data_IF_304926878728
#
_entry.id   IF_304926878728
#
_cell.length_a   1.000
_cell.length_b   1.000
_cell.length_c   1.000
_cell.angle_alpha   90.00
_cell.angle_beta   90.00
_cell.angle_gamma   90.00
#
_symmetry.space_group_name_H-M   'P 1'
#
loop_
_entity.id
_entity.type
_entity.pdbx_description
1 polymer ?
#
# COMPACT_ATOMS: atom_id res chain seq x y z
N UNK A 1 -22.09 11.16 6.27
CA UNK A 1 -21.77 10.45 4.36
C UNK A 1 -20.74 9.22 4.92
N UNK A 2 -21.12 8.00 4.83
CA UNK A 2 -19.97 7.34 5.21
C UNK A 2 -19.04 7.26 3.61
N UNK A 3 -18.01 7.59 3.66
CA UNK A 3 -16.76 7.63 2.88
C UNK A 3 -16.54 6.16 2.50
N UNK A 4 -17.08 5.60 1.05
CA UNK A 4 -16.80 4.33 1.58
C UNK A 4 -15.41 4.68 0.78
N UNK A 5 -14.28 4.37 1.01
CA UNK A 5 -13.47 3.86 1.14
C UNK A 5 -12.41 2.75 -0.25
N UNK A 6 -13.04 3.07 -1.51
CA UNK A 6 -13.17 2.47 -2.57
C UNK A 6 -11.60 2.20 -2.73
N UNK A 7 -11.01 1.06 -2.30
CA UNK A 7 -9.74 0.52 -2.29
C UNK A 7 -9.61 0.93 -3.82
N UNK A 8 -7.86 1.29 -4.01
CA UNK A 8 -7.39 2.06 -5.23
C UNK A 8 -7.74 1.53 -6.42
N UNK A 9 -8.67 2.13 -6.68
CA UNK A 9 -9.55 1.75 -8.45
C UNK A 9 -8.15 2.79 -8.97
N UNK A 10 -7.71 2.13 -10.13
CA UNK A 10 -7.08 3.03 -11.19
C UNK A 10 -7.80 4.14 -11.40
N UNK A 11 -7.35 6.05 -10.96
CA UNK A 11 -8.83 6.51 -11.75
C UNK A 11 -8.17 6.64 -13.02
N UNK A 12 -9.43 6.90 -14.03
CA UNK A 12 -9.05 6.77 -15.56
C UNK A 12 -8.62 7.89 -15.82
N UNK A 13 -7.30 7.35 -17.04
CA UNK A 13 -6.77 8.64 -16.97
C UNK A 13 -7.49 9.09 -18.79
N UNK A 14 -7.51 10.45 -17.96
CA UNK A 14 -8.08 11.55 -18.99
C UNK A 14 -7.20 12.22 -19.31
N UNK A 15 -6.50 12.20 -20.85
CA UNK A 15 -5.60 12.54 -21.57
C UNK A 15 -5.80 13.98 -21.54
N UNK A 16 -4.87 15.40 -20.85
CA UNK A 16 -5.01 16.70 -20.89
C UNK A 16 -6.31 17.10 -19.97
N UNK A 17 -6.53 16.11 -19.09
CA UNK A 17 -7.76 16.20 -18.35
C UNK A 17 -7.80 17.07 -17.02
N UNK A 18 -8.32 17.97 -16.48
CA UNK A 18 -8.64 17.86 -14.99
C UNK A 18 -8.24 16.74 -13.64
N UNK A 19 -8.64 17.22 -12.54
CA UNK A 19 -8.64 16.43 -11.33
C UNK A 19 -10.17 16.23 -11.55
N UNK A 20 -11.27 16.71 -11.98
CA UNK A 20 -12.74 16.81 -11.85
C UNK A 20 -13.32 16.08 -13.05
N UNK A 21 -12.22 16.36 -14.13
CA UNK A 21 -12.54 15.14 -15.20
C UNK A 21 -12.10 13.79 -14.86
N UNK A 22 -11.10 13.84 -14.36
CA UNK A 22 -10.86 12.06 -13.57
C UNK A 22 -11.75 11.90 -12.88
N UNK A 23 -12.45 12.59 -11.93
CA UNK A 23 -13.94 12.18 -11.16
C UNK A 23 -15.15 12.23 -11.80
N UNK A 24 -15.19 12.57 -12.80
CA UNK A 24 -16.58 12.56 -13.61
C UNK A 24 -16.28 11.36 -14.43
N UNK A 25 -15.08 11.24 -14.85
CA UNK A 25 -14.85 9.67 -15.63
C UNK A 25 -15.27 8.64 -14.97
N UNK A 26 -14.80 8.84 -13.62
CA UNK A 26 -14.65 7.47 -12.77
C UNK A 26 -16.43 6.66 -12.80
N UNK A 27 -15.91 5.65 -12.70
CA UNK A 27 -17.17 4.57 -12.32
C UNK A 27 -17.96 4.99 -10.86
N UNK A 28 -17.60 5.75 -10.35
CA UNK A 28 -18.00 6.14 -8.65
C UNK A 28 -19.01 7.03 -8.83
N UNK A 29 -18.60 7.80 -10.57
CA UNK A 29 -19.98 9.20 -10.96
C UNK A 29 -20.86 8.04 -12.31
N UNK A 30 -20.69 7.23 -12.34
CA UNK A 30 -21.12 6.81 -13.26
C UNK A 30 -22.71 6.19 -12.88
N UNK A 31 -23.71 6.48 -13.74
CA UNK A 31 -24.99 5.96 -14.16
C UNK A 31 -25.06 4.42 -13.76
N UNK A 32 -23.99 3.67 -13.91
CA UNK A 32 -24.25 2.55 -14.46
C UNK A 32 -23.69 1.88 -12.85
N UNK A 33 -23.50 2.46 -11.81
CA UNK A 33 -23.18 2.16 -10.66
C UNK A 33 -24.34 1.69 -10.18
N UNK A 34 -25.53 1.73 -9.53
CA UNK A 34 -26.12 1.37 -8.90
C UNK A 34 -26.59 -0.21 -9.82
N UNK A 35 -26.21 -0.57 -10.49
CA UNK A 35 -26.66 -1.64 -11.05
C UNK A 35 -25.38 -2.82 -11.80
N UNK A 36 -24.27 -2.43 -10.71
CA UNK A 36 -22.83 -3.41 -10.52
C UNK A 36 -23.35 -3.87 -9.28
N UNK A 37 -22.84 -5.19 -9.41
CA UNK A 37 -22.46 -6.05 -8.27
C UNK A 37 -22.02 -5.93 -7.72
N UNK A 38 -21.48 -5.85 -6.37
CA UNK A 38 -20.52 -5.10 -5.11
C UNK A 38 -19.97 -6.66 -4.81
N UNK A 39 -19.01 -7.20 -4.91
CA UNK A 39 -18.41 -8.16 -4.29
C UNK A 39 -16.96 -7.61 -3.70
N UNK A 40 -17.19 -8.18 -2.15
CA UNK A 40 -15.88 -8.26 -1.41
C UNK A 40 -15.47 -9.31 -0.89
N UNK A 41 -14.12 -9.33 -0.93
CA UNK A 41 -13.00 -10.12 -0.32
C UNK A 41 -12.87 -9.24 1.18
N UNK A 42 -13.43 -10.45 1.99
CA UNK A 42 -13.02 -10.11 3.56
C UNK A 42 -11.43 -10.60 4.05
N UNK A 43 -10.75 -11.47 3.43
CA UNK A 43 -9.57 -12.18 3.47
C UNK A 43 -8.48 -11.62 2.75
N UNK A 44 -7.28 -11.75 3.15
CA UNK A 44 -6.32 -10.95 2.18
C UNK A 44 -5.94 -11.90 1.54
N UNK A 45 -6.01 -12.25 0.55
CA UNK A 45 -5.38 -13.78 -0.17
C UNK A 45 -4.23 -13.81 -0.65
N UNK A 46 -3.19 -12.31 -0.42
CA UNK A 46 -1.64 -12.40 -1.02
C UNK A 46 -0.64 -12.60 -0.12
N UNK A 47 -1.27 -12.79 1.43
CA UNK A 47 -0.23 -13.15 2.44
C UNK A 47 -0.51 -14.90 2.94
N UNK A 48 -0.05 -15.44 2.81
CA UNK A 48 -0.10 -17.00 3.29
C UNK A 48 -0.51 -16.36 4.88
N UNK A 49 -1.03 -17.27 5.73
CA UNK A 49 -1.88 -17.58 6.74
C UNK A 49 -1.49 -18.60 7.74
N UNK A 50 0.23 -19.04 7.31
CA UNK A 50 0.61 -20.00 7.93
C UNK A 50 1.18 -19.73 9.13
N UNK A 51 1.71 -18.66 9.38
CA UNK A 51 2.45 -17.80 11.03
C UNK A 51 1.60 -17.04 11.59
N UNK A 52 1.48 -16.61 12.91
CA UNK A 52 0.56 -15.70 13.86
C UNK A 52 0.57 -14.14 13.30
N UNK A 53 2.30 -14.39 12.96
CA UNK A 53 2.70 -12.67 12.17
C UNK A 53 1.84 -12.26 11.09
N UNK A 54 1.95 -13.51 10.10
CA UNK A 54 1.42 -13.24 9.03
C UNK A 54 -0.16 -12.78 9.08
N UNK A 55 -0.96 -13.57 9.61
CA UNK A 55 -2.30 -13.24 10.43
C UNK A 55 -2.66 -11.76 11.10
N UNK A 56 -1.63 -11.63 11.96
CA UNK A 56 -2.12 -10.19 12.40
C UNK A 56 -1.87 -9.00 11.32
N UNK A 57 -0.70 -8.94 10.91
CA UNK A 57 0.10 -8.18 9.36
C UNK A 57 -1.25 -8.27 8.21
N UNK A 58 -1.66 -9.35 7.80
CA UNK A 58 -3.11 -9.59 7.17
C UNK A 58 -4.17 -8.89 7.54
N UNK A 59 -4.48 -9.10 8.86
CA UNK A 59 -5.65 -8.30 9.47
C UNK A 59 -5.45 -7.15 9.58
N UNK A 60 -4.27 -6.54 9.63
CA UNK A 60 -4.45 -5.20 9.98
C UNK A 60 -3.92 -4.28 8.63
N UNK A 61 -3.71 -4.82 6.94
CA UNK A 61 -3.80 -4.50 5.88
C UNK A 61 -5.37 -4.46 5.43
N UNK A 62 -5.81 -5.08 5.99
CA UNK A 62 -7.12 -5.05 5.49
C UNK A 62 -7.90 -3.63 6.28
N UNK A 63 -7.55 -3.86 7.52
CA UNK A 63 -7.96 -2.66 8.47
C UNK A 63 -7.20 -1.01 7.93
N UNK A 64 -6.05 -1.08 7.36
CA UNK A 64 -5.34 -0.23 6.50
C UNK A 64 -6.34 0.38 4.91
N UNK A 65 -6.86 -0.72 4.41
CA UNK A 65 -7.78 -0.69 3.40
C UNK A 65 -9.06 -0.36 3.21
N UNK A 66 -9.42 -0.77 4.22
CA UNK A 66 -10.94 -0.57 4.78
C UNK A 66 -11.08 1.17 5.17
N UNK A 67 -9.48 1.81 5.36
CA UNK A 67 -9.77 3.08 6.37
C UNK A 67 -10.35 3.12 7.71
N UNK A 68 -10.09 1.59 8.42
CA UNK A 68 -10.54 1.57 10.22
C UNK A 68 -9.11 2.32 10.43
N UNK A 69 -8.04 2.29 10.27
CA UNK A 69 -6.99 2.77 10.84
C UNK A 69 -6.72 4.09 10.80
N UNK A 70 -7.52 4.91 10.16
CA UNK A 70 -7.46 6.43 9.71
C UNK A 70 -7.81 7.24 11.05
N UNK A 71 -6.89 8.34 11.42
CA UNK A 71 -6.80 9.07 12.62
C UNK A 71 -7.44 10.56 12.00
N UNK A 72 -7.65 11.42 13.19
CA UNK A 72 -8.59 12.55 12.64
C UNK A 72 -8.25 13.56 11.07
N UNK A 73 -7.02 13.62 11.67
CA UNK A 73 -6.31 14.27 10.08
C UNK A 73 -5.82 13.38 8.73
N UNK A 74 -6.60 11.84 8.90
CA UNK A 74 -6.66 11.04 7.40
C UNK A 74 -4.93 11.03 7.78
N UNK A 75 -4.21 10.70 8.75
CA UNK A 75 -3.07 9.85 8.84
C UNK A 75 -3.16 8.50 9.72
N UNK A 76 -2.11 7.52 8.97
CA UNK A 76 -2.48 6.70 10.04
C UNK A 76 -1.39 6.03 10.77
N UNK A 77 -1.91 5.73 12.36
CA UNK A 77 -0.76 5.25 13.23
C UNK A 77 -0.11 3.78 12.65
N UNK A 78 1.07 4.06 12.48
CA UNK A 78 1.69 2.50 12.14
C UNK A 78 3.10 2.56 13.71
N UNK A 79 2.47 2.75 14.73
CA UNK A 79 3.38 2.16 15.97
C UNK A 79 3.25 0.85 16.11
N UNK A 80 2.04 0.08 15.81
CA UNK A 80 2.22 -1.28 15.66
C UNK A 80 2.22 -2.04 14.35
N UNK A 81 2.84 -1.24 13.31
CA UNK A 81 2.69 -2.11 11.70
C UNK A 81 4.00 -2.15 11.39
N UNK A 82 5.42 -0.86 11.80
CA UNK A 82 6.31 -0.90 11.60
C UNK A 82 7.43 -0.49 12.65
N UNK A 83 8.47 -0.92 12.24
CA UNK A 83 9.76 -0.24 12.79
C UNK A 83 10.03 1.29 12.23
N UNK A 84 9.29 2.04 13.11
CA UNK A 84 10.23 3.15 12.71
C UNK A 84 11.51 3.64 12.52
N UNK A 85 11.88 4.15 11.88
CA UNK A 85 13.85 4.46 11.62
C UNK A 85 13.81 5.94 11.20
N UNK A 86 14.30 6.91 11.93
CA UNK A 86 14.93 8.13 11.31
C UNK A 86 16.07 8.57 10.76
N UNK A 87 16.61 7.55 10.76
CA UNK A 87 17.79 7.67 9.75
C UNK A 87 18.41 6.57 8.66
N UNK A 88 18.28 7.25 7.62
CA UNK A 88 18.36 6.26 6.12
C UNK A 88 19.87 5.20 6.21
N UNK A 89 21.19 5.85 7.08
CA UNK A 89 21.63 4.69 6.89
C UNK A 89 21.33 3.29 8.00
N UNK A 90 20.54 3.41 8.87
CA UNK A 90 20.15 2.09 9.70
C UNK A 90 19.02 1.78 9.03
N UNK A 91 18.24 2.34 8.10
CA UNK A 91 17.31 1.79 6.96
C UNK A 91 17.53 1.01 6.69
N UNK A 92 18.98 1.22 5.74
CA UNK A 92 19.76 0.69 4.58
C UNK A 92 20.35 -0.59 5.52
N UNK A 93 21.05 -0.25 6.29
CA UNK A 93 21.65 -1.79 7.13
C UNK A 93 20.79 -2.33 7.58
N UNK A 94 19.66 -2.48 7.94
CA UNK A 94 18.45 -3.16 8.12
C UNK A 94 17.54 -3.91 7.49
N UNK A 95 17.57 -3.11 5.52
CA UNK A 95 17.38 -4.17 4.61
C UNK A 95 18.24 -5.18 3.95
N UNK A 96 19.12 -4.43 3.62
CA UNK A 96 20.66 -4.67 3.41
C UNK A 96 21.77 -4.92 4.16
N UNK A 97 21.61 -5.91 4.95
CA UNK A 97 22.93 -6.42 6.05
C UNK A 97 24.03 -6.42 5.13
N UNK A 98 25.48 -6.16 5.41
CA UNK A 98 26.61 -6.31 5.11
C UNK A 98 26.26 -5.72 3.44
N UNK A 99 26.09 -4.96 3.53
CA UNK A 99 25.92 -3.75 2.06
C UNK A 99 27.18 -3.91 1.33
N UNK A 100 28.15 -3.97 2.30
CA UNK A 100 29.46 -3.33 1.52
C UNK A 100 30.08 -4.62 1.01
N UNK A 101 29.93 -6.09 0.98
CA UNK A 101 30.11 -7.01 0.84
C UNK A 101 28.66 -7.72 -0.31
N UNK A 102 28.42 -7.07 -1.46
CA UNK A 102 27.29 -7.17 -2.28
C UNK A 102 27.81 -7.97 -3.28
N UNK A 103 29.00 -7.45 -3.61
CA UNK A 103 29.63 -8.79 -4.63
C UNK A 103 29.57 -10.26 -4.53
N UNK A 104 29.03 -10.61 -2.78
CA UNK A 104 29.44 -11.97 -2.70
C UNK A 104 28.02 -12.38 -2.36
N UNK A 105 26.78 -11.46 -2.62
CA UNK A 105 25.58 -11.60 -2.22
C UNK A 105 24.90 -12.64 -3.48
N UNK A 106 23.62 -13.52 -3.38
CA UNK A 106 23.25 -14.66 -4.25
C UNK A 106 21.85 -13.89 -5.27
N UNK A 107 21.38 -14.28 -6.20
CA UNK A 107 19.97 -13.08 -7.01
C UNK A 107 18.96 -13.43 -5.74
N UNK A 108 19.51 -14.36 -5.29
CA UNK A 108 18.02 -14.86 -4.38
C UNK A 108 18.23 -13.54 -2.91
N UNK A 109 19.44 -13.52 -2.66
CA UNK A 109 19.32 -12.51 -1.08
C UNK A 109 18.83 -10.98 -1.76
N UNK A 110 18.91 -10.40 -3.10
CA UNK A 110 18.41 -9.50 -3.82
C UNK A 110 16.56 -9.39 -3.48
N UNK A 111 16.40 -10.40 -4.04
CA UNK A 111 14.86 -11.12 -3.84
C UNK A 111 14.05 -10.89 -2.82
N UNK A 112 14.67 -11.03 -2.20
CA UNK A 112 13.59 -10.94 -0.59
C UNK A 112 13.89 -9.67 0.04
N UNK A 113 14.28 -8.47 -0.48
CA UNK A 113 14.49 -7.10 -0.07
C UNK A 113 14.12 -6.38 -1.02
N UNK A 114 13.52 -5.15 -0.44
CA UNK A 114 12.86 -3.92 -1.45
C UNK A 114 13.14 -2.98 -0.69
N UNK A 115 13.57 -1.29 -0.84
CA UNK A 115 13.41 -0.31 -0.80
C UNK A 115 12.24 0.63 -1.31
N UNK A 116 11.37 0.89 -0.96
CA UNK A 116 9.95 1.54 -1.39
C UNK A 116 10.17 2.86 -0.97
N UNK A 117 10.13 3.83 -1.86
CA UNK A 117 9.78 5.41 -2.38
C UNK A 117 8.23 5.70 -2.59
N UNK A 118 7.77 6.48 -1.47
CA UNK A 118 6.31 7.36 -2.45
C UNK A 118 6.43 7.77 -3.71
N UNK A 119 7.38 8.02 -4.47
CA UNK A 119 7.70 9.16 -5.52
C UNK A 119 9.06 8.76 -6.00
N UNK A 120 9.15 8.77 -7.41
CA UNK A 120 10.05 8.11 -8.19
C UNK A 120 11.47 9.19 -7.87
N UNK A 121 11.12 10.68 -7.89
CA UNK A 121 12.27 11.05 -7.36
C UNK A 121 12.73 11.82 -6.39
N UNK A 122 12.15 10.63 -5.13
CA UNK A 122 13.22 10.28 -3.96
C UNK A 122 14.01 8.90 -3.83
N UNK A 123 13.72 8.47 -5.16
CA UNK A 123 14.52 7.35 -5.29
C UNK A 123 15.76 7.29 -6.20
N UNK A 124 15.69 8.41 -7.46
CA UNK A 124 16.38 8.67 -8.70
C UNK A 124 17.86 9.83 -7.98
#
# INVERSE_FOLDING_TARGET
MNHSVLRKLLSPVVTRGTRADEINASLKRSNLLPYVNKLELKNNMRVSLYSRENNIYSKMLLKVGNGELTESDGMINLENLCVLIDNIQELVNNVYPDIDNISCKTISWFKERAILSPTNEQVD
#
